data_IF_750222416387
#
_entry.id   IF_750222416387
#
_cell.length_a   1.000
_cell.length_b   1.000
_cell.length_c   1.000
_cell.angle_alpha   90.00
_cell.angle_beta   90.00
_cell.angle_gamma   90.00
#
_symmetry.space_group_name_H-M   'P 1'
#
loop_
_entity.id
_entity.type
_entity.pdbx_description
1 polymer ?
#
# COMPACT_ATOMS: atom_id res chain seq x y z
N UNK A 1 23.13 7.20 13.75
CA UNK A 1 22.07 7.16 12.57
C UNK A 1 21.57 5.97 12.68
N UNK A 2 20.43 5.49 13.26
CA UNK A 2 20.17 4.41 13.31
C UNK A 2 20.33 3.24 12.06
N UNK A 3 21.14 2.00 11.75
CA UNK A 3 20.78 1.43 10.43
C UNK A 3 19.70 0.13 10.75
N UNK A 4 18.57 0.67 9.87
CA UNK A 4 17.63 -0.66 9.51
C UNK A 4 17.51 -1.14 8.04
N UNK A 5 17.29 -2.30 8.64
CA UNK A 5 17.51 -3.03 7.51
C UNK A 5 15.82 -3.78 6.88
N UNK A 6 15.77 -3.64 5.57
CA UNK A 6 14.48 -3.82 4.85
C UNK A 6 14.33 -5.01 5.19
N UNK A 7 12.75 -5.53 5.58
CA UNK A 7 12.38 -6.62 5.17
C UNK A 7 12.39 -7.56 4.21
N UNK A 8 13.05 -8.37 4.20
CA UNK A 8 13.12 -9.12 2.81
C UNK A 8 12.62 -10.76 3.13
N UNK A 9 12.20 -11.25 3.79
CA UNK A 9 11.62 -12.72 4.13
C UNK A 9 10.15 -12.49 3.95
N UNK A 10 9.67 -13.51 2.80
CA UNK A 10 8.44 -14.05 2.53
C UNK A 10 7.84 -14.53 3.79
N UNK A 11 7.94 -15.08 4.54
CA UNK A 11 7.48 -15.76 5.93
C UNK A 11 6.96 -14.92 6.89
N UNK A 12 7.62 -14.17 7.23
CA UNK A 12 7.40 -12.41 7.78
C UNK A 12 6.36 -11.39 7.54
N UNK A 13 6.36 -11.26 6.30
CA UNK A 13 5.11 -10.88 5.71
C UNK A 13 3.87 -11.71 5.52
N UNK A 14 4.22 -12.51 5.36
CA UNK A 14 2.98 -13.79 5.58
C UNK A 14 2.29 -13.38 6.99
N UNK A 15 2.87 -13.82 8.51
CA UNK A 15 3.06 -13.27 9.81
C UNK A 15 2.58 -11.92 9.57
N UNK A 16 3.08 -10.98 9.50
CA UNK A 16 2.40 -9.89 9.54
C UNK A 16 0.98 -9.71 9.15
N UNK A 17 0.77 -9.78 7.21
CA UNK A 17 -0.60 -9.99 6.88
C UNK A 17 -1.85 -10.91 7.85
N UNK A 18 -1.21 -11.99 8.58
CA UNK A 18 -2.19 -12.75 9.40
C UNK A 18 -2.89 -12.26 10.49
N UNK A 19 -1.23 -11.36 11.36
CA UNK A 19 -1.84 -10.84 12.36
C UNK A 19 -2.74 -9.27 12.37
N UNK A 20 -2.07 -8.50 11.14
CA UNK A 20 -3.38 -7.33 10.75
C UNK A 20 -4.49 -7.58 10.50
N UNK A 21 -4.87 -8.85 9.73
CA UNK A 21 -6.33 -9.25 9.46
C UNK A 21 -6.73 -9.97 10.52
N UNK A 22 -6.32 -10.16 11.59
CA UNK A 22 -7.15 -10.29 13.02
C UNK A 22 -7.24 -9.27 13.70
N UNK A 23 -6.23 -8.16 13.81
CA UNK A 23 -6.37 -7.14 14.83
C UNK A 23 -7.93 -5.86 13.52
N UNK A 24 -7.11 -5.47 12.47
CA UNK A 24 -7.86 -4.66 11.75
C UNK A 24 -7.49 -4.92 10.62
N UNK A 25 -9.16 -4.74 9.75
CA UNK A 25 -9.20 -5.12 8.43
C UNK A 25 -8.80 -3.83 7.72
N UNK A 26 -8.83 -3.02 8.48
CA UNK A 26 -8.31 -1.51 7.67
C UNK A 26 -6.72 -1.53 7.83
N UNK A 27 -6.00 -2.25 8.57
CA UNK A 27 -4.48 -1.90 8.56
C UNK A 27 -3.90 -2.54 7.76
N UNK A 28 -4.83 -4.02 7.52
CA UNK A 28 -4.38 -5.07 6.58
C UNK A 28 -4.57 -4.92 5.21
N UNK A 29 -5.39 -3.80 5.04
CA UNK A 29 -5.71 -3.41 3.27
C UNK A 29 -4.20 -1.95 3.00
N UNK A 30 -4.25 -1.42 4.19
CA UNK A 30 -3.13 -0.71 4.13
C UNK A 30 -1.69 -1.22 3.78
N UNK A 31 -1.65 -2.31 4.22
CA UNK A 31 -0.50 -2.71 4.14
C UNK A 31 -0.23 -3.73 2.61
N UNK A 32 -1.32 -4.35 2.78
CA UNK A 32 -1.08 -5.14 1.25
C UNK A 32 -0.98 -3.76 0.09
N UNK A 33 -1.99 -2.90 0.08
CA UNK A 33 -2.00 -1.98 -0.55
C UNK A 33 -0.34 -1.39 -0.69
N UNK A 34 0.22 -0.89 0.54
CA UNK A 34 1.31 0.02 0.45
C UNK A 34 2.73 -1.38 -0.48
N UNK A 35 2.35 -2.56 0.01
CA UNK A 35 3.47 -3.40 -0.59
C UNK A 35 3.31 -3.48 -2.02
N UNK A 36 2.41 -3.75 -2.50
CA UNK A 36 1.93 -3.55 -3.92
C UNK A 36 1.83 -2.62 -4.83
N UNK A 37 1.53 -1.51 -4.43
CA UNK A 37 1.92 -0.24 -5.12
C UNK A 37 3.08 0.55 -4.56
N UNK A 38 4.20 0.05 -3.84
CA UNK A 38 5.14 0.48 -3.35
C UNK A 38 5.40 2.28 -2.59
N UNK A 39 3.88 2.43 -2.31
CA UNK A 39 3.61 3.88 -1.80
C UNK A 39 3.93 3.97 -0.16
N UNK A 40 4.23 5.46 0.07
CA UNK A 40 4.58 5.85 0.94
C UNK A 40 3.34 5.34 1.83
N UNK A 41 3.02 5.36 3.21
CA UNK A 41 1.69 5.32 4.10
C UNK A 41 1.18 7.07 3.69
N UNK A 42 2.25 7.85 3.92
CA UNK A 42 1.46 9.01 3.64
C UNK A 42 1.05 9.28 2.85
N UNK A 43 1.24 9.12 1.65
CA UNK A 43 0.48 8.75 0.18
C UNK A 43 -0.33 8.27 -0.27
N UNK A 44 -0.82 6.97 0.58
CA UNK A 44 -1.67 6.28 0.42
C UNK A 44 -3.09 6.65 0.94
N UNK A 45 -2.97 7.27 2.24
CA UNK A 45 -3.74 7.91 3.12
C UNK A 45 -4.43 8.91 2.71
N UNK A 46 -3.80 9.66 1.64
CA UNK A 46 -4.80 10.57 0.64
C UNK A 46 -5.59 10.14 -0.47
N UNK A 47 -5.87 8.66 -0.70
CA UNK A 47 -6.52 7.80 -1.78
C UNK A 47 -7.71 7.95 -1.25
N UNK A 48 -8.51 8.51 -1.84
CA UNK A 48 -10.16 8.29 -1.94
C UNK A 48 -10.82 7.54 -2.45
N UNK A 49 -12.18 6.69 -1.95
CA UNK A 49 -12.74 5.67 -2.95
C UNK A 49 -13.21 5.99 -4.52
N UNK A 50 -13.05 7.49 -4.40
CA UNK A 50 -13.35 7.87 -5.87
C UNK A 50 -11.89 7.10 -6.67
N UNK A 51 -10.93 7.34 -6.62
CA UNK A 51 -9.55 7.33 -7.52
C UNK A 51 -9.67 5.44 -7.31
N UNK A 52 -10.47 4.94 -6.33
CA UNK A 52 -10.35 3.20 -6.28
C UNK A 52 -11.40 3.08 -7.34
N UNK A 53 -12.28 4.04 -7.93
CA UNK A 53 -13.22 3.51 -9.28
C UNK A 53 -12.36 3.11 -10.15
N UNK A 54 -11.27 3.97 -10.34
CA UNK A 54 -10.51 4.15 -11.96
C UNK A 54 -9.67 3.28 -11.99
N UNK A 55 -9.04 2.47 -13.14
CA UNK A 55 -8.12 1.57 -13.55
C UNK A 55 -6.89 2.09 -13.04
N UNK A 56 -6.95 2.86 -12.45
CA UNK A 56 -5.06 3.92 -12.37
C UNK A 56 -5.09 5.26 -11.05
N UNK A 57 -4.23 4.88 -10.52
CA UNK A 57 -4.30 6.20 -9.71
C UNK A 57 -3.20 7.15 -9.85
N UNK A 58 -4.02 8.43 -10.16
CA UNK A 58 -3.06 9.63 -9.95
C UNK A 58 -2.61 10.26 -9.09
N UNK A 59 -1.35 10.26 -8.92
CA UNK A 59 -1.12 10.93 -7.13
C UNK A 59 0.30 11.62 -7.36
N UNK A 60 0.36 12.54 -6.41
CA UNK A 60 1.68 13.52 -6.49
C UNK A 60 2.79 13.44 -5.41
N UNK A 61 3.62 12.33 -5.35
CA UNK A 61 3.88 11.91 -3.99
C UNK A 61 4.54 13.58 -3.37
N UNK A 62 4.22 13.20 -1.94
CA UNK A 62 4.42 14.43 -0.94
C UNK A 62 5.52 14.53 -0.75
N UNK A 63 6.67 13.89 -0.86
CA UNK A 63 7.89 14.12 -0.03
C UNK A 63 8.96 14.61 -1.32
N UNK A 64 8.78 13.75 -2.91
CA UNK A 64 9.73 13.96 -3.85
C UNK A 64 8.81 15.37 -4.97
N UNK A 65 7.34 15.35 -4.79
CA UNK A 65 6.65 16.12 -5.37
C UNK A 65 6.89 15.72 -6.85
N UNK A 66 7.05 14.41 -7.27
CA UNK A 66 6.74 14.18 -8.76
C UNK A 66 4.93 13.50 -8.75
N UNK A 67 4.68 13.32 -9.94
CA UNK A 67 3.61 13.08 -10.35
C UNK A 67 3.86 11.41 -10.91
N UNK A 68 3.19 10.41 -9.95
CA UNK A 68 3.42 8.97 -10.45
C UNK A 68 1.87 8.70 -10.97
N UNK A 69 1.44 7.93 -12.12
CA UNK A 69 0.95 7.14 -12.09
C UNK A 69 0.70 5.57 -12.12
N UNK A 70 -0.26 5.36 -11.34
CA UNK A 70 -0.14 3.44 -10.63
C UNK A 70 -1.09 2.70 -11.21
N UNK A 71 -1.17 1.74 -12.13
CA UNK A 71 -2.47 0.94 -12.71
C UNK A 71 -2.17 0.06 -11.75
N UNK A 72 -3.94 -0.23 -11.45
CA UNK A 72 -4.44 -1.02 -10.42
C UNK A 72 -3.86 -2.53 -11.46
N UNK A 73 -3.33 -3.22 -10.24
CA UNK A 73 -3.36 -4.61 -10.57
C UNK A 73 -4.65 -5.84 -9.84
N UNK A 74 -5.29 -6.52 -10.76
CA UNK A 74 -6.39 -7.04 -10.90
C UNK A 74 -6.81 -7.44 -9.04
N UNK A 75 -5.34 -7.88 -8.73
CA UNK A 75 -5.88 -8.72 -7.15
C UNK A 75 -5.80 -7.43 -5.98
N UNK A 76 -5.76 -6.22 -6.42
CA UNK A 76 -5.98 -4.59 -5.60
C UNK A 76 -7.26 -4.53 -6.25
N UNK A 77 -8.41 -5.04 -6.93
CA UNK A 77 -9.66 -4.99 -7.52
C UNK A 77 -10.48 -5.75 -6.45
N UNK A 78 -9.95 -6.64 -5.92
CA UNK A 78 -10.63 -7.72 -5.69
C UNK A 78 -11.02 -7.96 -4.03
N UNK A 79 -10.08 -6.93 -3.26
CA UNK A 79 -9.76 -6.54 -2.04
C UNK A 79 -10.57 -5.21 -1.56
N UNK A 80 -10.85 -4.19 -2.33
CA UNK A 80 -11.37 -2.82 -2.12
C UNK A 80 -12.91 -3.25 -2.74
#
# INVERSE_FOLDING_TARGET
MNFVQPICDPECIFYIKRFLKKQNMKNYMLFVTSINSGLRISDILQLRVRDAKRPYFNLIEKKTKKKKRIDMTPENKKDV
#
